data_IF_616682278044
#
_entry.id   IF_616682278044
#
_cell.length_a   1.000
_cell.length_b   1.000
_cell.length_c   1.000
_cell.angle_alpha   90.00
_cell.angle_beta   90.00
_cell.angle_gamma   90.00
#
_symmetry.space_group_name_H-M   'P 1'
#
loop_
_entity.id
_entity.type
_entity.pdbx_description
1 polymer ?
#
# COMPACT_ATOMS: atom_id res chain seq x y z
N UNK A 1 -7.98 1.30 -12.63
CA UNK A 1 -6.81 1.21 -11.43
C UNK A 1 -7.71 2.80 -10.55
N UNK A 2 -7.22 2.51 -9.61
CA UNK A 2 -8.13 2.95 -8.56
C UNK A 2 -7.43 4.30 -7.68
N UNK A 3 -8.01 4.79 -6.66
CA UNK A 3 -7.11 5.93 -5.98
C UNK A 3 -6.14 5.77 -5.45
N UNK A 4 -6.13 4.92 -4.43
CA UNK A 4 -4.85 4.55 -4.28
C UNK A 4 -3.59 4.34 -5.39
N UNK A 5 -3.58 3.79 -6.04
CA UNK A 5 -2.65 3.59 -7.42
C UNK A 5 -2.22 5.31 -7.51
N UNK A 6 -3.07 6.27 -7.80
CA UNK A 6 -3.05 7.86 -8.40
C UNK A 6 -2.57 8.13 -7.03
N UNK A 7 -2.38 8.00 -5.77
CA UNK A 7 -1.76 8.72 -4.61
C UNK A 7 -0.46 8.43 -4.50
N UNK A 8 -0.22 6.92 -4.99
CA UNK A 8 1.39 6.21 -5.16
C UNK A 8 2.38 6.83 -5.75
N UNK A 9 1.38 6.99 -6.84
CA UNK A 9 2.03 7.50 -8.43
C UNK A 9 2.45 8.97 -8.12
N UNK A 10 1.29 10.22 -7.38
CA UNK A 10 1.54 11.44 -7.03
C UNK A 10 3.12 11.68 -5.89
N UNK A 11 2.84 10.51 -4.98
CA UNK A 11 4.01 10.90 -3.83
C UNK A 11 5.81 10.17 -5.01
N UNK A 12 5.08 9.18 -5.58
CA UNK A 12 6.76 8.79 -6.49
C UNK A 12 7.17 10.15 -7.14
N UNK A 13 5.88 11.02 -7.64
CA UNK A 13 6.70 12.15 -8.44
C UNK A 13 7.18 13.04 -7.60
N UNK A 14 6.45 13.53 -6.31
CA UNK A 14 7.16 14.62 -5.53
C UNK A 14 8.24 14.23 -4.68
N UNK A 15 8.52 13.30 -4.47
CA UNK A 15 9.33 12.59 -3.49
C UNK A 15 10.64 12.80 -3.78
N UNK A 16 11.44 13.59 -3.37
CA UNK A 16 12.57 13.45 -3.65
C UNK A 16 13.61 12.09 -3.54
N UNK A 17 14.91 12.16 -4.50
CA UNK A 17 15.58 10.52 -3.97
C UNK A 17 15.79 10.48 -3.03
N UNK A 18 15.75 8.84 -2.18
CA UNK A 18 15.93 8.82 -0.51
C UNK A 18 15.01 9.51 0.22
N UNK A 19 13.93 10.30 -0.08
CA UNK A 19 12.72 10.27 0.76
C UNK A 19 12.01 9.45 1.04
N UNK A 20 11.35 9.68 2.15
CA UNK A 20 10.55 8.19 2.77
C UNK A 20 9.25 8.63 2.48
N UNK A 21 8.41 7.32 2.03
CA UNK A 21 7.01 7.22 2.36
C UNK A 21 6.20 6.32 3.34
N UNK A 22 5.57 6.86 4.83
CA UNK A 22 4.65 5.98 5.37
C UNK A 22 3.29 5.68 5.00
N UNK A 23 2.87 4.95 4.34
CA UNK A 23 1.31 4.73 4.60
C UNK A 23 0.92 3.79 5.45
N UNK A 24 -0.13 4.09 6.00
CA UNK A 24 -1.17 2.78 6.75
C UNK A 24 -2.21 2.82 5.97
N UNK A 25 -2.84 2.11 5.84
CA UNK A 25 -4.10 1.27 4.93
C UNK A 25 -4.45 -0.26 5.37
N UNK A 26 -5.74 -0.76 4.46
CA UNK A 26 -6.28 -1.62 5.56
C UNK A 26 -5.29 -3.47 4.46
N UNK A 27 -5.05 -4.07 4.76
CA UNK A 27 -3.92 -5.03 4.38
C UNK A 27 -4.52 -6.20 4.50
N UNK A 28 -4.52 -7.49 3.34
CA UNK A 28 -4.59 -8.81 3.81
C UNK A 28 -3.27 -9.45 3.12
N UNK A 29 -3.00 -11.03 4.21
CA UNK A 29 -1.89 -11.65 4.12
C UNK A 29 -2.64 -13.01 2.85
N UNK A 30 -4.17 -13.58 2.82
CA UNK A 30 -4.78 -14.57 2.21
C UNK A 30 -5.20 -14.00 1.47
N UNK A 31 -5.42 -14.84 0.14
CA UNK A 31 -6.85 -14.85 -0.69
C UNK A 31 -8.33 -14.90 -0.20
N UNK A 32 -8.23 -15.67 1.04
CA UNK A 32 -9.65 -15.49 1.65
C UNK A 32 -10.03 -14.46 1.83
N UNK A 33 -11.31 -14.18 1.90
CA UNK A 33 -11.85 -12.58 2.16
C UNK A 33 -12.72 -13.15 3.77
N UNK A 34 -11.84 -12.58 4.72
CA UNK A 34 -12.86 -12.69 6.05
C UNK A 34 -14.12 -11.99 6.29
N UNK A 35 -14.48 -11.95 6.96
CA UNK A 35 -15.69 -11.17 7.30
C UNK A 35 -15.65 -9.94 7.91
N UNK A 36 -14.44 -9.78 8.01
CA UNK A 36 -13.56 -8.27 8.72
C UNK A 36 -13.77 -7.25 7.35
N UNK A 37 -12.81 -8.47 6.35
CA UNK A 37 -12.87 -7.58 4.60
C UNK A 37 -14.26 -7.48 4.15
N UNK A 38 -15.45 -8.29 4.24
CA UNK A 38 -16.16 -8.00 3.96
C UNK A 38 -16.90 -6.89 3.80
N UNK A 39 -17.14 -6.94 5.66
CA UNK A 39 -17.57 -5.52 6.21
C UNK A 39 -16.66 -4.03 5.93
N UNK A 40 -15.43 -4.39 6.18
CA UNK A 40 -14.66 -3.33 5.40
C UNK A 40 -15.23 -2.66 3.64
N UNK A 41 -15.18 -3.72 3.00
CA UNK A 41 -15.69 -3.37 2.07
C UNK A 41 -16.78 -3.18 1.58
N UNK A 42 -17.96 -3.13 2.28
CA UNK A 42 -19.10 -2.72 2.52
C UNK A 42 -19.39 -1.44 2.81
N UNK A 43 -18.21 -1.03 3.95
CA UNK A 43 -18.00 0.64 4.22
C UNK A 43 -17.92 1.62 3.15
N UNK A 44 -17.21 0.90 1.64
CA UNK A 44 -16.48 1.47 0.85
C UNK A 44 -14.61 1.33 0.93
N UNK A 45 -14.54 0.85 1.97
CA UNK A 45 -12.81 0.77 2.06
C UNK A 45 -12.53 -0.49 0.97
N UNK A 46 -11.35 -0.21 0.54
CA UNK A 46 -10.29 -1.15 0.14
C UNK A 46 -9.31 -1.60 0.80
N UNK A 47 -9.25 -3.26 0.80
CA UNK A 47 -8.77 -3.97 1.49
C UNK A 47 -7.57 -4.42 0.38
N UNK A 48 -6.26 -4.61 0.78
CA UNK A 48 -4.99 -4.78 -0.66
C UNK A 48 -4.65 -5.87 -0.18
N UNK A 49 -4.24 -6.82 -1.15
CA UNK A 49 -3.58 -7.99 -0.60
C UNK A 49 -1.68 -7.26 -0.78
N UNK A 50 -1.28 -7.93 0.49
CA UNK A 50 0.35 -7.61 0.32
C UNK A 50 1.02 -7.59 -0.94
N UNK A 51 0.98 -8.61 -1.59
CA UNK A 51 1.45 -8.38 -2.96
C UNK A 51 1.37 -7.42 -4.05
N UNK A 52 0.30 -6.80 -4.19
CA UNK A 52 -0.68 -6.05 -4.78
C UNK A 52 0.17 -4.55 -4.34
N UNK A 53 0.57 -4.13 -3.45
CA UNK A 53 1.19 -3.21 -2.76
C UNK A 53 2.43 -2.55 -3.23
N UNK A 54 3.25 -4.29 -3.29
CA UNK A 54 4.67 -4.27 -3.47
C UNK A 54 4.95 -3.81 -4.71
N UNK A 55 3.94 -4.32 -5.64
CA UNK A 55 3.77 -3.84 -7.46
C UNK A 55 3.10 -2.37 -7.28
N UNK A 56 2.31 -2.07 -6.48
CA UNK A 56 2.09 -0.69 -6.86
C UNK A 56 2.78 0.61 -6.28
N UNK A 57 3.67 -0.23 -5.60
CA UNK A 57 4.65 0.62 -5.09
C UNK A 57 5.67 0.98 -6.55
N UNK A 58 5.98 -0.19 -6.95
CA UNK A 58 7.42 -0.78 -8.10
C UNK A 58 6.41 0.32 -9.23
N UNK A 59 5.44 0.58 -9.66
CA UNK A 59 4.97 1.09 -10.31
C UNK A 59 4.69 2.50 -10.31
N UNK A 60 4.95 3.12 -9.36
CA UNK A 60 5.48 4.30 -8.79
C UNK A 60 6.69 5.12 -8.34
N UNK A 61 7.74 4.28 -8.83
CA UNK A 61 8.72 4.30 -8.71
C UNK A 61 9.73 4.24 -6.95
N UNK A 62 8.76 3.70 -6.18
CA UNK A 62 8.90 3.57 -4.82
C UNK A 62 9.78 1.94 -4.82
N UNK A 63 10.54 1.73 -3.93
CA UNK A 63 10.59 0.46 -2.80
C UNK A 63 10.20 0.44 -1.38
N UNK A 64 8.97 -0.56 -1.28
CA UNK A 64 8.51 -0.91 -0.33
C UNK A 64 9.94 -1.36 0.63
N UNK A 65 10.36 -1.28 1.69
CA UNK A 65 11.58 -1.43 3.17
C UNK A 65 10.90 -2.70 3.78
N UNK A 66 9.67 -1.90 4.11
CA UNK A 66 9.13 -2.68 5.41
C UNK A 66 7.43 -2.97 5.20
N UNK A 67 7.17 -3.95 5.56
CA UNK A 67 5.35 -3.59 5.67
C UNK A 67 5.37 -4.80 7.41
N UNK A 68 4.29 -3.75 8.29
CA UNK A 68 4.00 -4.40 9.72
C UNK A 68 2.15 -4.26 9.37
N UNK A 69 2.33 -5.50 10.10
CA UNK A 69 0.79 -6.19 9.56
C UNK A 69 0.07 -6.28 11.05
N UNK A 70 -1.01 -5.83 11.60
CA UNK A 70 -1.57 -5.89 12.79
C UNK A 70 -3.50 -6.49 12.48
N UNK A 71 -3.69 -7.60 12.28
CA UNK A 71 -4.87 -7.77 12.19
C UNK A 71 -5.40 -7.43 10.53
N UNK A 72 -6.27 -6.83 10.16
CA UNK A 72 -5.77 -6.16 8.72
C UNK A 72 -5.54 -4.44 8.35
N UNK A 73 -4.83 -3.85 9.80
CA UNK A 73 -3.80 -2.73 9.55
C UNK A 73 -2.93 -3.11 8.99
N UNK A 74 -2.03 -2.40 8.05
CA UNK A 74 -1.33 -2.39 7.75
C UNK A 74 -0.41 -1.18 7.49
N UNK A 75 0.60 -0.85 7.96
CA UNK A 75 1.65 0.03 7.43
C UNK A 75 2.68 -0.47 6.79
N UNK A 76 2.93 0.77 5.85
CA UNK A 76 4.08 0.85 4.62
C UNK A 76 4.81 1.67 4.63
N UNK A 77 6.47 1.16 5.05
CA UNK A 77 7.22 2.22 4.73
C UNK A 77 7.65 1.93 3.05
N UNK A 78 7.86 2.85 2.49
CA UNK A 78 8.67 2.95 1.38
C UNK A 78 9.83 4.21 1.23
N UNK A 79 10.67 3.87 0.14
CA UNK A 79 11.32 4.56 -0.09
C UNK A 79 11.45 4.95 -1.60
N UNK A 80 11.85 6.01 -1.98
CA UNK A 80 12.11 6.59 -3.71
C UNK A 80 13.48 6.06 -3.94
N UNK A 81 13.96 5.48 -4.14
CA UNK A 81 15.21 4.75 -4.64
C UNK A 81 16.21 6.13 -5.10
N UNK A 82 17.76 6.06 -4.87
CA UNK A 82 18.51 7.28 -5.16
C UNK A 82 19.03 6.98 -6.54
N UNK A 83 18.57 6.09 -6.77
CA UNK A 83 19.30 5.90 -8.33
C UNK A 83 18.48 5.85 -9.20
#
# INVERSE_FOLDING_TARGET
MGHADRVLQQAGAILDPGGVLLCQTFGRRSARRSVVVRVLEHFGHRVFPIGEVRQMAESAGLRVEAIRVWGIVMLVTMIKPRR
#
